data_IF_238752464090
#
_entry.id   IF_238752464090
#
_cell.length_a   1.000
_cell.length_b   1.000
_cell.length_c   1.000
_cell.angle_alpha   90.00
_cell.angle_beta   90.00
_cell.angle_gamma   90.00
#
_symmetry.space_group_name_H-M   'P 1'
#
loop_
_entity.id
_entity.type
_entity.pdbx_description
1 polymer ?
#
# COMPACT_ATOMS: atom_id res chain seq x y z
N UNK A 1 -13.53 34.67 -18.90
CA UNK A 1 -12.63 34.74 -20.06
C UNK A 1 -13.28 32.78 -20.94
N UNK A 2 -13.87 33.40 -21.99
CA UNK A 2 -14.21 31.64 -22.26
C UNK A 2 -13.30 30.58 -22.64
N UNK A 3 -13.64 29.62 -21.96
CA UNK A 3 -12.68 28.82 -22.18
C UNK A 3 -13.66 27.48 -23.41
N UNK A 4 -12.53 27.46 -24.51
CA UNK A 4 -13.08 26.59 -25.83
C UNK A 4 -12.54 25.45 -25.25
N UNK A 5 -13.40 23.94 -25.78
CA UNK A 5 -13.29 22.89 -25.59
C UNK A 5 -12.60 22.57 -26.92
N UNK A 6 -11.76 21.93 -27.14
CA UNK A 6 -11.27 21.24 -28.37
C UNK A 6 -11.21 20.03 -28.59
N UNK A 7 -12.35 19.56 -28.94
CA UNK A 7 -12.18 17.90 -28.84
C UNK A 7 -11.94 17.34 -30.57
N UNK A 8 -10.95 16.39 -30.90
CA UNK A 8 -10.17 16.49 -32.27
C UNK A 8 -10.38 14.77 -31.83
N UNK A 9 -11.82 14.26 -32.66
CA UNK A 9 -11.20 12.90 -32.97
C UNK A 9 -11.54 12.68 -34.47
N UNK A 10 -10.20 11.81 -34.63
CA UNK A 10 -10.29 10.81 -36.21
C UNK A 10 -11.37 10.30 -36.60
N UNK A 11 -12.12 10.22 -37.30
CA UNK A 11 -12.96 9.53 -37.98
C UNK A 11 -12.07 8.47 -39.35
N UNK A 12 -12.27 6.81 -39.30
CA UNK A 12 -12.51 6.93 -40.71
C UNK A 12 -11.83 5.37 -39.90
N UNK A 13 -12.68 4.10 -40.03
CA UNK A 13 -12.18 3.03 -40.64
C UNK A 13 -13.77 2.15 -40.81
N UNK A 14 -14.72 2.21 -42.50
CA UNK A 14 -15.48 1.52 -42.74
C UNK A 14 -15.12 0.50 -43.82
N UNK A 15 -15.39 -0.82 -43.31
CA UNK A 15 -15.50 -2.28 -44.51
C UNK A 15 -14.54 -2.67 -44.91
N UNK A 16 -15.28 -4.24 -44.75
CA UNK A 16 -14.99 -5.35 -45.53
C UNK A 16 -15.28 -6.40 -44.22
N UNK A 17 -15.74 -7.92 -44.77
CA UNK A 17 -16.27 -7.98 -45.74
C UNK A 17 -16.61 -10.09 -45.38
N UNK A 18 -17.96 -10.22 -45.74
CA UNK A 18 -18.21 -11.64 -45.52
C UNK A 18 -17.28 -12.96 -45.54
N UNK A 19 -17.58 -14.08 -44.91
CA UNK A 19 -17.26 -15.27 -45.53
C UNK A 19 -16.81 -16.23 -44.40
N UNK A 20 -17.86 -17.14 -44.01
CA UNK A 20 -17.98 -18.83 -43.78
C UNK A 20 -17.00 -19.20 -42.22
N UNK A 21 -17.83 -20.01 -42.47
CA UNK A 21 -18.01 -21.70 -41.33
C UNK A 21 -16.86 -22.52 -41.10
N UNK A 22 -16.70 -22.80 -40.14
CA UNK A 22 -15.73 -24.21 -39.84
C UNK A 22 -16.57 -24.59 -38.77
N UNK A 23 -17.15 -26.17 -38.52
CA UNK A 23 -17.57 -26.67 -37.12
C UNK A 23 -16.48 -27.49 -36.48
N UNK A 24 -17.45 -27.36 -35.00
CA UNK A 24 -16.84 -28.38 -34.01
C UNK A 24 -15.42 -28.73 -33.51
N UNK A 25 -14.84 -28.56 -32.48
CA UNK A 25 -14.97 -29.92 -31.04
C UNK A 25 -15.01 -29.16 -30.20
N UNK A 26 -15.62 -29.46 -29.19
CA UNK A 26 -16.60 -29.28 -28.15
C UNK A 26 -15.86 -30.65 -27.29
N UNK A 27 -14.45 -30.58 -25.85
CA UNK A 27 -14.00 -31.30 -25.00
C UNK A 27 -14.76 -30.11 -23.57
N UNK A 28 -15.20 -30.58 -22.62
CA UNK A 28 -15.54 -30.33 -21.30
C UNK A 28 -14.77 -31.09 -20.31
N UNK A 29 -14.13 -29.91 -20.05
CA UNK A 29 -13.76 -30.37 -18.52
C UNK A 29 -13.69 -29.56 -17.58
N UNK A 30 -14.09 -30.61 -17.22
CA UNK A 30 -14.63 -30.02 -15.67
C UNK A 30 -13.92 -29.41 -15.00
N UNK A 31 -14.12 -27.62 -14.81
CA UNK A 31 -13.24 -27.02 -13.38
C UNK A 31 -14.30 -26.86 -12.90
N UNK A 32 -13.68 -27.03 -11.60
CA UNK A 32 -14.49 -26.79 -10.45
C UNK A 32 -14.82 -25.12 -10.33
N UNK A 33 -16.13 -24.72 -10.55
CA UNK A 33 -16.47 -23.37 -10.62
C UNK A 33 -16.30 -22.73 -9.24
N UNK A 34 -15.91 -21.36 -9.06
CA UNK A 34 -16.37 -20.38 -8.30
C UNK A 34 -18.05 -20.35 -8.70
N UNK A 35 -18.95 -21.26 -8.45
CA UNK A 35 -20.22 -20.88 -8.87
C UNK A 35 -21.02 -19.64 -8.29
N UNK A 36 -20.80 -18.31 -8.67
CA UNK A 36 -21.90 -17.27 -8.26
C UNK A 36 -23.35 -18.26 -8.62
N UNK A 37 -23.63 -18.65 -7.79
CA UNK A 37 -25.09 -18.61 -7.24
C UNK A 37 -25.68 -17.23 -7.37
N UNK A 38 -25.90 -16.85 -8.08
CA UNK A 38 -27.32 -15.70 -8.05
C UNK A 38 -28.50 -16.23 -7.45
N UNK A 39 -28.36 -16.85 -6.46
CA UNK A 39 -29.95 -16.61 -5.43
C UNK A 39 -30.18 -15.22 -5.84
N UNK A 40 -31.53 -15.22 -6.89
CA UNK A 40 -32.31 -14.27 -7.12
C UNK A 40 -33.00 -14.26 -5.59
N UNK A 41 -32.64 -13.99 -4.44
CA UNK A 41 -32.91 -13.15 -3.72
C UNK A 41 -33.89 -11.77 -3.89
N UNK A 42 -35.28 -11.61 -4.21
CA UNK A 42 -36.08 -10.60 -4.42
C UNK A 42 -36.03 -10.12 -3.36
N UNK A 43 -35.21 -8.98 -3.83
CA UNK A 43 -35.40 -7.72 -2.94
C UNK A 43 -36.84 -7.37 -2.52
N UNK A 44 -37.38 -7.70 -1.40
CA UNK A 44 -38.54 -6.90 -0.79
C UNK A 44 -37.89 -5.54 0.18
N UNK A 45 -38.00 -5.10 -1.70
CA UNK A 45 -37.58 -2.98 -1.24
C UNK A 45 -38.95 -3.03 -0.04
N UNK A 46 -38.03 -3.06 0.94
CA UNK A 46 -39.08 -2.55 2.17
C UNK A 46 -39.70 -0.88 1.73
N UNK A 47 -40.81 -1.01 2.03
CA UNK A 47 -41.63 0.18 1.58
C UNK A 47 -41.04 1.11 2.06
N UNK A 48 -40.29 2.16 1.36
CA UNK A 48 -39.91 2.92 1.57
C UNK A 48 -40.88 4.29 1.96
N UNK A 49 -41.61 3.90 3.16
CA UNK A 49 -42.40 4.54 3.88
C UNK A 49 -41.81 5.64 4.44
N UNK A 50 -41.55 7.23 4.16
CA UNK A 50 -41.15 8.02 4.67
C UNK A 50 -40.67 7.69 6.25
N UNK A 51 -38.99 8.05 5.78
CA UNK A 51 -37.70 8.04 6.49
C UNK A 51 -37.63 9.50 6.30
N UNK A 52 -38.40 10.23 6.39
CA UNK A 52 -38.00 12.00 7.08
C UNK A 52 -37.58 12.07 8.30
N UNK A 53 -37.36 11.22 8.99
CA UNK A 53 -36.85 11.52 10.50
C UNK A 53 -35.58 11.79 10.22
N UNK A 54 -35.31 13.25 10.11
CA UNK A 54 -33.85 13.52 10.48
C UNK A 54 -33.60 12.98 11.64
N UNK A 55 -32.35 11.82 11.68
CA UNK A 55 -31.19 11.34 12.42
C UNK A 55 -30.40 12.68 12.91
N UNK A 56 -31.63 13.29 13.84
CA UNK A 56 -31.04 14.64 14.73
C UNK A 56 -30.36 14.19 16.15
N UNK A 57 -29.13 14.24 16.10
CA UNK A 57 -28.27 14.06 17.37
C UNK A 57 -28.71 14.73 18.58
N UNK A 58 -29.74 14.32 19.09
CA UNK A 58 -29.86 15.81 20.43
C UNK A 58 -28.85 15.24 21.62
N UNK A 59 -27.78 16.15 21.67
CA UNK A 59 -27.20 16.49 22.77
C UNK A 59 -28.24 16.36 24.64
N UNK A 60 -27.36 15.69 25.65
CA UNK A 60 -26.11 16.08 25.99
C UNK A 60 -25.80 14.94 25.61
N UNK A 61 -24.22 14.60 25.25
CA UNK A 61 -23.62 13.93 25.42
C UNK A 61 -22.77 14.56 26.51
N UNK A 62 -22.52 14.05 27.67
CA UNK A 62 -21.27 14.12 28.77
C UNK A 62 -19.83 13.60 27.79
N UNK A 63 -19.35 14.83 27.66
CA UNK A 63 -18.15 14.39 27.36
C UNK A 63 -17.18 13.50 28.09
N UNK A 64 -16.87 12.38 27.63
CA UNK A 64 -15.87 11.36 28.58
C UNK A 64 -15.05 11.22 28.01
N UNK A 65 -14.16 12.08 26.96
CA UNK A 65 -13.13 11.74 26.48
C UNK A 65 -13.06 13.50 26.22
N UNK A 66 -11.59 13.56 27.09
CA UNK A 66 -10.71 14.93 27.31
C UNK A 66 -9.42 14.80 26.89
N UNK A 67 -9.12 14.30 25.73
CA UNK A 67 -7.51 14.05 25.22
C UNK A 67 -6.58 15.85 26.20
N UNK A 68 -5.35 14.96 26.83
CA UNK A 68 -5.12 16.24 27.15
C UNK A 68 -3.51 15.79 26.22
N UNK A 69 -2.64 16.70 25.57
CA UNK A 69 -1.00 16.64 25.43
C UNK A 69 -0.23 16.31 26.39
N UNK A 70 -0.02 14.35 26.09
CA UNK A 70 1.00 14.20 26.73
C UNK A 70 2.80 14.13 26.02
N UNK A 71 2.95 14.77 24.73
CA UNK A 71 4.29 15.47 24.19
C UNK A 71 3.42 15.98 22.91
N UNK A 72 4.50 16.53 21.71
CA UNK A 72 4.71 16.87 20.82
C UNK A 72 6.02 16.96 20.24
N UNK A 73 6.15 16.04 19.18
CA UNK A 73 7.36 16.52 18.16
C UNK A 73 7.50 17.43 17.32
N UNK A 74 7.88 18.37 17.35
CA UNK A 74 7.81 19.61 16.22
C UNK A 74 9.14 19.98 15.17
N UNK A 75 9.90 19.34 15.75
CA UNK A 75 10.93 19.14 14.73
C UNK A 75 12.78 18.64 15.11
N UNK A 76 13.34 18.33 14.57
CA UNK A 76 14.80 17.45 14.80
C UNK A 76 15.82 18.75 14.45
N UNK A 77 17.50 19.21 15.16
CA UNK A 77 18.25 20.38 14.77
C UNK A 77 19.12 19.29 13.60
N UNK A 78 18.37 18.39 13.12
CA UNK A 78 19.07 17.45 11.98
C UNK A 78 18.22 17.50 10.95
N UNK A 79 18.75 18.21 9.92
CA UNK A 79 17.68 18.79 8.94
C UNK A 79 16.10 19.51 9.46
N UNK A 80 16.33 20.57 9.80
CA UNK A 80 15.41 20.93 10.43
C UNK A 80 14.28 21.73 9.71
N UNK A 81 14.20 21.70 8.26
CA UNK A 81 13.66 22.04 7.37
C UNK A 81 12.53 20.65 7.39
N UNK A 82 13.30 19.38 7.41
CA UNK A 82 12.06 18.21 7.26
C UNK A 82 11.70 18.40 8.35
N UNK A 83 10.81 18.32 8.48
CA UNK A 83 9.51 18.52 9.92
C UNK A 83 7.80 18.49 9.34
N UNK A 84 7.64 18.31 8.24
CA UNK A 84 6.29 17.95 7.82
C UNK A 84 6.08 16.35 7.57
N UNK A 85 5.22 16.01 7.78
CA UNK A 85 4.77 14.62 8.17
C UNK A 85 3.40 14.32 7.59
N UNK A 86 3.01 13.40 6.51
CA UNK A 86 1.93 12.44 6.07
C UNK A 86 1.76 11.45 5.61
N UNK A 87 2.02 10.66 6.38
CA UNK A 87 1.95 9.17 6.26
C UNK A 87 1.43 8.74 7.91
N UNK A 88 0.86 7.39 7.81
CA UNK A 88 0.76 6.74 9.06
C UNK A 88 1.45 6.39 10.16
N UNK A 89 2.33 6.75 10.58
CA UNK A 89 3.49 6.14 11.44
C UNK A 89 3.23 5.18 12.24
N UNK A 90 4.53 4.21 12.38
CA UNK A 90 4.82 2.84 12.75
C UNK A 90 4.69 3.11 13.97
N UNK A 91 4.11 2.01 15.67
CA UNK A 91 4.01 1.97 16.98
C UNK A 91 5.12 1.04 17.06
N UNK A 92 6.37 1.15 17.39
CA UNK A 92 7.57 -0.41 17.48
C UNK A 92 8.41 0.13 18.75
N UNK A 93 9.18 -0.81 19.17
CA UNK A 93 10.06 -0.70 20.41
C UNK A 93 11.65 -0.76 19.52
N UNK A 94 12.10 0.17 19.06
CA UNK A 94 13.15 -0.25 18.13
C UNK A 94 14.52 0.01 19.27
N UNK A 95 14.38 0.33 20.56
CA UNK A 95 15.48 0.33 21.22
C UNK A 95 15.70 -0.53 22.67
N UNK A 96 14.57 -1.45 22.32
CA UNK A 96 14.18 -2.86 22.84
C UNK A 96 14.34 -2.57 24.54
N UNK A 97 13.74 -1.11 25.33
CA UNK A 97 13.74 -0.56 26.02
C UNK A 97 11.78 -1.43 27.24
N UNK A 98 11.33 -1.96 26.12
CA UNK A 98 9.89 -2.68 26.32
C UNK A 98 8.75 -1.32 25.99
N UNK A 99 9.42 -0.46 26.03
CA UNK A 99 8.54 0.80 25.61
C UNK A 99 8.63 1.12 24.06
N UNK A 100 7.08 0.80 23.37
CA UNK A 100 7.47 0.87 21.94
C UNK A 100 7.66 2.29 21.70
N UNK A 101 8.32 3.22 20.45
CA UNK A 101 8.88 4.08 20.18
C UNK A 101 7.83 4.33 18.95
N UNK A 102 8.21 5.63 18.05
CA UNK A 102 7.59 6.04 17.02
C UNK A 102 7.96 6.48 15.90
N UNK A 103 8.05 5.21 14.84
CA UNK A 103 8.50 5.72 13.52
C UNK A 103 8.10 6.05 12.45
N UNK A 104 8.80 7.45 11.82
CA UNK A 104 7.68 7.84 10.69
C UNK A 104 8.75 8.76 9.94
N UNK A 105 8.31 8.74 8.15
CA UNK A 105 9.06 9.50 7.71
C UNK A 105 8.92 11.50 7.49
N UNK A 106 9.78 12.25 7.54
CA UNK A 106 9.71 13.76 7.37
C UNK A 106 9.88 14.19 6.22
N UNK A 107 9.58 15.89 5.53
CA UNK A 107 9.99 16.30 4.37
C UNK A 107 10.40 17.74 4.42
N UNK A 108 10.21 18.72 3.49
CA UNK A 108 10.42 19.85 3.61
C UNK A 108 9.24 20.30 3.12
N UNK A 109 8.53 21.17 4.05
CA UNK A 109 7.12 21.87 3.44
C UNK A 109 6.85 22.61 1.64
N UNK A 110 8.50 23.00 1.55
CA UNK A 110 8.38 23.61 0.45
C UNK A 110 8.49 22.58 -0.77
N UNK A 111 9.07 21.89 -0.75
CA UNK A 111 9.20 20.83 -1.83
C UNK A 111 8.36 20.04 -2.09
N UNK A 112 6.64 20.10 -1.65
CA UNK A 112 5.73 19.47 -2.08
C UNK A 112 5.43 20.64 -2.80
N UNK A 113 5.26 21.68 -2.26
CA UNK A 113 4.20 22.80 -3.10
C UNK A 113 4.94 23.08 -4.33
N UNK A 114 6.50 23.46 -4.10
CA UNK A 114 7.07 23.30 -5.53
C UNK A 114 6.90 22.21 -6.50
N UNK A 115 7.62 21.46 -5.97
CA UNK A 115 7.17 20.19 -7.14
C UNK A 115 5.68 19.66 -8.10
N UNK A 116 4.80 19.91 -7.14
CA UNK A 116 3.25 19.79 -7.45
C UNK A 116 3.28 21.12 -8.26
N UNK A 117 3.35 22.35 -8.20
CA UNK A 117 3.51 23.59 -8.72
C UNK A 117 4.61 23.26 -10.65
N UNK A 118 4.99 22.58 -10.78
CA UNK A 118 5.99 22.10 -11.82
C UNK A 118 5.22 20.99 -12.26
N UNK A 119 4.22 20.40 -11.75
CA UNK A 119 3.99 18.68 -12.52
C UNK A 119 5.07 17.78 -12.13
N UNK A 120 5.43 17.82 -10.97
CA UNK A 120 6.64 16.86 -10.86
C UNK A 120 5.77 16.02 -9.72
N UNK A 121 5.65 14.80 -9.89
CA UNK A 121 5.90 13.85 -8.56
C UNK A 121 6.31 14.13 -7.24
N UNK A 122 5.98 14.91 -6.34
CA UNK A 122 6.31 16.16 -5.39
C UNK A 122 6.95 15.56 -3.79
N UNK A 123 7.03 14.20 -4.17
CA UNK A 123 7.45 13.30 -3.00
C UNK A 123 8.70 12.56 -2.74
N UNK A 124 9.69 13.53 -2.98
CA UNK A 124 11.19 12.84 -3.46
C UNK A 124 12.47 13.55 -2.42
N UNK A 125 12.00 13.31 -1.16
CA UNK A 125 13.34 13.88 -0.42
C UNK A 125 12.82 13.37 1.27
N UNK A 126 12.14 12.06 1.83
CA UNK A 126 11.92 11.99 3.02
C UNK A 126 12.93 11.21 3.70
N UNK A 127 13.08 11.85 4.97
CA UNK A 127 14.03 11.66 6.17
C UNK A 127 13.00 10.43 6.89
N UNK A 128 13.45 9.32 7.44
CA UNK A 128 13.35 8.23 8.42
C UNK A 128 13.67 9.09 9.66
N UNK A 129 12.91 8.42 10.73
CA UNK A 129 13.21 9.10 11.82
C UNK A 129 12.18 8.27 13.09
N UNK A 130 13.15 7.70 14.10
CA UNK A 130 12.23 7.21 15.29
C UNK A 130 12.63 8.46 16.38
N UNK A 131 11.30 8.57 17.32
CA UNK A 131 11.54 9.75 18.41
C UNK A 131 11.02 8.55 19.74
N UNK A 132 11.01 8.54 21.02
CA UNK A 132 10.52 7.52 22.22
C UNK A 132 9.17 7.59 22.32
N UNK A 133 8.93 6.79 22.68
CA UNK A 133 6.53 6.22 22.57
C UNK A 133 6.54 7.20 23.68
N UNK A 134 7.34 7.26 24.98
CA UNK A 134 7.14 8.17 26.37
C UNK A 134 7.25 9.27 26.53
N UNK A 135 8.47 9.45 25.68
CA UNK A 135 8.64 11.40 25.72
C UNK A 135 8.70 11.79 24.79
N UNK A 136 8.98 11.49 23.25
CA UNK A 136 8.69 12.37 21.80
C UNK A 136 10.53 12.49 21.81
N UNK A 137 11.50 11.91 22.87
CA UNK A 137 12.57 12.48 22.06
C UNK A 137 13.28 11.60 21.10
N UNK A 138 13.93 12.13 20.57
CA UNK A 138 14.43 11.64 18.72
C UNK A 138 15.54 10.46 19.42
N UNK A 139 15.24 9.29 18.50
CA UNK A 139 16.37 8.40 18.78
C UNK A 139 17.35 8.42 17.92
N UNK A 140 16.73 8.51 16.30
CA UNK A 140 17.96 8.51 15.78
C UNK A 140 17.24 9.51 14.32
N UNK A 141 17.67 9.48 13.31
CA UNK A 141 17.27 10.21 12.31
C UNK A 141 18.33 10.10 10.62
N UNK A 142 18.01 9.30 9.90
CA UNK A 142 18.42 8.37 8.82
C UNK A 142 18.95 9.79 7.69
N UNK A 143 20.39 10.30 7.99
CA UNK A 143 20.95 11.34 7.85
C UNK A 143 21.20 11.67 5.88
N UNK A 144 21.59 10.28 5.61
CA UNK A 144 22.52 10.34 4.18
C UNK A 144 20.92 10.50 3.76
N UNK A 145 21.71 11.54 2.37
CA UNK A 145 20.54 11.85 1.46
C UNK A 145 20.47 10.44 0.62
N UNK A 146 21.21 9.49 0.09
CA UNK A 146 21.63 8.21 -0.60
C UNK A 146 20.12 7.50 0.06
N UNK A 147 19.69 7.43 1.06
CA UNK A 147 18.45 6.55 1.71
C UNK A 147 17.61 7.28 2.10
N UNK A 148 17.25 8.34 1.16
CA UNK A 148 15.96 8.60 1.36
C UNK A 148 14.65 7.74 0.87
N UNK A 149 13.35 8.15 1.68
CA UNK A 149 12.23 7.19 1.43
C UNK A 149 11.03 8.50 0.75
N UNK A 150 10.10 7.76 0.33
CA UNK A 150 8.52 8.39 -0.13
C UNK A 150 8.00 8.55 1.25
N UNK A 151 8.02 10.22 1.20
CA UNK A 151 7.23 10.64 2.53
C UNK A 151 5.85 10.36 2.63
N UNK A 152 5.37 10.31 1.91
CA UNK A 152 4.06 9.87 1.70
C UNK A 152 3.52 8.54 1.56
N UNK A 153 4.54 7.24 1.41
CA UNK A 153 4.10 6.10 1.57
C UNK A 153 4.39 5.40 2.55
N UNK A 154 3.48 4.18 3.42
CA UNK A 154 3.64 3.57 4.59
C UNK A 154 4.89 2.89 4.37
N UNK A 155 5.19 2.52 5.69
CA UNK A 155 6.76 2.05 6.60
C UNK A 155 6.16 0.89 6.68
N UNK A 156 6.39 -0.54 6.91
CA UNK A 156 6.57 -1.86 7.80
C UNK A 156 7.28 -1.49 8.39
N UNK A 157 7.40 -2.09 9.82
CA UNK A 157 8.41 -2.83 10.76
C UNK A 157 8.27 -4.29 11.29
N UNK A 158 9.29 -4.46 11.36
CA UNK A 158 9.22 -6.02 12.18
C UNK A 158 10.68 -7.12 11.95
N UNK A 159 10.74 -7.82 12.73
CA UNK A 159 12.10 -8.88 12.61
C UNK A 159 12.02 -9.46 11.44
N UNK A 160 12.98 -9.02 10.05
CA UNK A 160 12.70 -9.54 9.03
C UNK A 160 14.13 -10.82 8.84
N UNK A 161 14.57 -10.76 9.78
CA UNK A 161 15.65 -11.50 9.39
C UNK A 161 16.08 -12.05 11.15
N UNK A 162 15.40 -12.36 11.93
CA UNK A 162 15.42 -13.37 13.35
C UNK A 162 16.34 -12.88 13.98
N UNK A 163 16.35 -11.87 14.09
CA UNK A 163 17.81 -11.61 15.08
C UNK A 163 16.70 -10.88 16.39
N UNK A 164 15.95 -10.78 16.68
CA UNK A 164 14.74 -10.01 17.84
C UNK A 164 14.71 -8.47 17.72
N UNK A 165 15.48 -7.60 16.71
CA UNK A 165 15.45 -6.36 16.52
C UNK A 165 14.35 -5.90 15.35
N UNK A 166 13.89 -5.28 15.67
CA UNK A 166 13.22 -4.82 14.22
C UNK A 166 13.60 -3.97 13.40
N UNK A 167 13.48 -4.13 11.90
CA UNK A 167 13.80 -3.82 10.28
C UNK A 167 12.94 -3.03 10.35
N UNK A 168 13.03 -1.79 9.47
CA UNK A 168 12.39 -0.93 9.14
C UNK A 168 12.47 -0.64 7.69
N UNK A 169 11.14 -1.64 6.90
CA UNK A 169 11.61 -0.78 5.31
C UNK A 169 10.31 -0.20 4.93
N UNK A 170 10.49 0.88 3.74
CA UNK A 170 9.97 1.82 3.31
C UNK A 170 10.17 1.54 1.53
N UNK A 171 9.25 2.75 1.00
CA UNK A 171 9.76 2.97 -0.28
C UNK A 171 11.24 3.95 -0.80
N UNK A 172 12.13 3.39 -1.33
CA UNK A 172 12.75 4.52 -1.64
C UNK A 172 12.56 5.84 -2.20
N UNK A 173 12.78 6.68 -1.94
CA UNK A 173 12.74 8.46 -3.03
C UNK A 173 12.26 8.22 -4.59
N UNK A 174 12.70 6.80 -5.28
CA UNK A 174 12.57 6.50 -6.26
C UNK A 174 11.39 6.28 -6.70
N UNK A 175 10.25 6.06 -6.17
CA UNK A 175 9.15 4.82 -5.91
C UNK A 175 9.32 3.54 -6.23
N UNK A 176 10.44 3.22 -6.23
CA UNK A 176 10.72 1.82 -6.91
C UNK A 176 12.03 0.88 -6.45
N UNK A 177 10.87 -0.12 -6.18
CA UNK A 177 11.82 -1.05 -5.44
C UNK A 177 11.43 -1.02 -3.71
N UNK A 178 12.05 -1.49 -2.77
CA UNK A 178 12.40 -1.52 -1.17
C UNK A 178 13.69 -0.93 -0.70
N UNK A 179 13.30 0.12 0.43
CA UNK A 179 14.67 0.16 1.44
C UNK A 179 14.59 -0.49 2.83
N UNK A 180 15.08 -0.92 3.67
CA UNK A 180 15.30 -1.28 5.11
C UNK A 180 16.17 -0.92 5.53
N UNK A 181 16.42 -0.63 6.63
CA UNK A 181 16.87 -0.29 7.75
C UNK A 181 16.78 -1.23 8.93
N UNK A 182 18.07 -1.34 9.84
CA UNK A 182 18.02 -1.46 11.18
C UNK A 182 17.42 -0.92 11.73
N UNK A 183 17.28 -1.41 13.30
CA UNK A 183 16.45 -0.88 14.39
C UNK A 183 17.04 0.63 14.80
N UNK A 184 18.33 0.58 14.72
CA UNK A 184 19.21 2.14 14.95
C UNK A 184 19.35 2.92 13.70
N UNK A 185 18.31 2.92 12.89
CA UNK A 185 18.29 3.59 11.33
C UNK A 185 19.55 3.32 10.49
N UNK A 186 20.38 2.68 10.76
CA UNK A 186 21.47 1.97 9.66
C UNK A 186 20.94 1.46 8.85
N UNK A 187 21.59 1.62 7.52
CA UNK A 187 21.29 0.86 6.19
C UNK A 187 21.31 -0.15 6.29
N UNK A 188 20.35 -1.02 5.92
CA UNK A 188 20.16 -2.30 5.72
C UNK A 188 20.35 -3.28 4.54
N UNK A 189 19.33 -2.83 3.37
CA UNK A 189 19.60 -2.90 1.80
C UNK A 189 18.68 -2.03 1.05
N UNK A 190 18.63 -1.79 -0.13
CA UNK A 190 17.69 -1.70 -0.96
C UNK A 190 17.98 -2.36 -2.21
N UNK A 191 16.75 -2.42 -2.73
CA UNK A 191 16.77 -3.64 -3.91
C UNK A 191 17.20 -2.61 -5.52
N UNK A 192 17.56 -3.04 -6.59
CA UNK A 192 17.69 -1.96 -8.16
C UNK A 192 16.32 -2.05 -8.40
N UNK A 193 16.14 -0.94 -9.07
CA UNK A 193 14.81 -0.76 -9.84
C UNK A 193 14.44 -1.90 -10.68
N UNK A 194 13.36 -1.68 -11.11
CA UNK A 194 12.72 -3.25 -12.24
C UNK A 194 11.63 -2.14 -12.95
N UNK A 195 11.21 -2.98 -14.10
CA UNK A 195 10.36 -2.66 -15.18
C UNK A 195 9.08 -2.75 -14.46
N UNK A 196 7.83 -1.83 -14.18
CA UNK A 196 6.57 -1.57 -13.89
C UNK A 196 6.39 -1.72 -12.18
N UNK A 197 7.13 -1.23 -11.55
CA UNK A 197 7.66 -1.43 -9.82
C UNK A 197 7.58 -0.26 -9.49
N UNK A 198 6.56 0.89 -9.46
CA UNK A 198 6.66 2.24 -9.63
C UNK A 198 5.57 2.22 -8.27
N UNK A 199 5.60 2.30 -7.46
CA UNK A 199 4.91 2.63 -6.07
C UNK A 199 5.42 4.18 -5.53
N UNK A 200 4.16 4.60 -5.40
CA UNK A 200 4.55 6.64 -4.55
C UNK A 200 3.80 6.70 -3.64
N UNK A 201 2.63 6.40 -3.41
CA UNK A 201 1.54 6.08 -1.89
C UNK A 201 1.67 5.38 -1.52
N UNK A 202 1.79 3.86 -1.68
CA UNK A 202 1.60 2.66 -1.48
C UNK A 202 1.73 2.47 -0.14
N UNK A 203 2.06 0.94 0.04
CA UNK A 203 2.39 0.42 1.62
C UNK A 203 3.42 -0.57 1.56
N UNK A 204 4.21 -0.69 2.26
CA UNK A 204 4.96 -2.28 2.51
C UNK A 204 4.01 -3.05 3.32
N UNK A 205 3.89 -4.48 3.22
CA UNK A 205 3.23 -5.56 4.28
C UNK A 205 4.55 -6.31 4.59
N UNK A 206 4.87 -7.02 5.46
CA UNK A 206 5.60 -8.01 6.36
C UNK A 206 4.82 -9.49 6.37
N UNK A 207 5.22 -10.50 5.70
CA UNK A 207 4.48 -11.72 6.40
C UNK A 207 5.43 -13.12 6.01
N UNK A 208 5.71 -14.05 6.62
CA UNK A 208 6.13 -15.63 6.34
C UNK A 208 4.98 -16.03 5.71
N UNK A 209 4.94 -16.14 4.42
CA UNK A 209 3.69 -16.44 3.62
C UNK A 209 3.88 -18.30 3.05
N UNK A 210 4.70 -18.36 3.49
CA UNK A 210 5.02 -20.13 3.69
C UNK A 210 5.42 -20.99 4.92
N UNK A 211 5.36 -20.31 6.15
CA UNK A 211 5.65 -20.92 7.45
C UNK A 211 7.02 -21.65 7.78
N UNK A 212 7.63 -20.98 6.59
CA UNK A 212 9.13 -21.57 6.91
C UNK A 212 9.95 -20.61 8.23
N UNK A 213 9.74 -19.52 9.09
CA UNK A 213 10.21 -18.67 9.50
C UNK A 213 10.87 -17.60 9.26
N UNK A 214 11.01 -17.50 7.74
CA UNK A 214 11.10 -16.61 7.16
C UNK A 214 10.58 -15.50 6.69
N UNK A 215 10.49 -13.57 7.00
CA UNK A 215 9.97 -13.02 6.62
C UNK A 215 9.54 -12.69 5.16
N UNK A 216 8.98 -12.85 4.55
CA UNK A 216 8.33 -12.13 2.84
C UNK A 216 7.83 -10.32 3.06
N UNK A 217 8.92 -9.61 2.14
CA UNK A 217 8.42 -8.54 1.69
C UNK A 217 7.07 -7.83 0.96
N UNK A 218 6.19 -7.16 0.95
CA UNK A 218 5.56 -7.56 0.00
C UNK A 218 5.22 -6.20 -0.48
N UNK A 219 5.47 -5.52 -2.03
CA UNK A 219 4.93 -3.99 -2.31
C UNK A 219 4.31 -4.30 -3.51
N UNK A 220 2.98 -4.39 -3.34
CA UNK A 220 1.67 -4.91 -4.40
C UNK A 220 2.04 -5.94 -5.26
N UNK A 221 1.74 -6.65 -6.15
CA UNK A 221 2.48 -7.53 -6.88
C UNK A 221 3.37 -8.40 -6.46
N UNK A 222 4.74 -7.72 -5.95
CA UNK A 222 5.86 -8.13 -6.00
C UNK A 222 5.97 -8.47 -4.49
N UNK A 223 7.07 -9.53 -4.55
CA UNK A 223 7.56 -10.27 -2.81
C UNK A 223 8.95 -10.22 -3.13
N UNK A 224 9.39 -9.92 -2.01
CA UNK A 224 10.93 -9.85 -1.97
C UNK A 224 11.21 -10.81 -0.64
N UNK A 225 12.52 -11.37 -0.19
CA UNK A 225 13.01 -12.36 0.66
C UNK A 225 13.27 -11.38 1.54
N UNK A 226 13.67 -11.70 2.68
CA UNK A 226 14.24 -11.06 3.75
C UNK A 226 15.55 -10.23 3.48
N UNK A 227 16.13 -10.26 2.33
CA UNK A 227 18.01 -10.13 1.77
C UNK A 227 17.50 -8.98 0.67
N UNK A 228 15.93 -9.00 0.35
CA UNK A 228 15.37 -8.30 -0.86
C UNK A 228 15.85 -8.94 -2.07
N UNK A 229 16.27 -10.03 -2.21
CA UNK A 229 15.88 -10.65 -3.02
C UNK A 229 14.32 -11.18 -3.68
N UNK A 230 14.30 -10.54 -5.21
CA UNK A 230 12.89 -10.64 -5.88
C UNK A 230 12.25 -12.25 -5.64
N UNK A 231 11.55 -12.42 -5.00
CA UNK A 231 10.85 -14.10 -5.20
C UNK A 231 9.91 -14.23 -6.51
N UNK A 232 9.05 -13.48 -6.42
CA UNK A 232 7.99 -13.37 -7.66
C UNK A 232 7.50 -12.08 -7.48
N UNK A 233 6.92 -12.04 -9.05
CA UNK A 233 6.21 -11.25 -9.74
C UNK A 233 5.09 -11.40 -10.08
N UNK A 234 3.68 -11.18 -9.98
CA UNK A 234 2.47 -11.26 -9.85
C UNK A 234 2.06 -10.87 -11.17
N UNK A 235 1.18 -11.50 -11.82
CA UNK A 235 0.88 -11.70 -13.47
C UNK A 235 0.04 -10.40 -13.43
N UNK A 236 -0.79 -9.43 -12.24
CA UNK A 236 -2.11 -8.47 -13.08
C UNK A 236 -1.45 -7.16 -12.99
N UNK A 237 -0.26 -7.00 -12.45
CA UNK A 237 0.22 -5.44 -12.85
C UNK A 237 0.58 -5.26 -10.93
N UNK A 238 1.15 -4.17 -10.90
CA UNK A 238 1.53 -3.37 -9.64
C UNK A 238 0.43 -3.26 -8.59
N UNK A 239 -0.78 -3.50 -9.40
CA UNK A 239 -2.04 -2.82 -8.25
C UNK A 239 -1.92 -1.57 -8.08
N UNK A 240 -3.35 -0.98 -6.68
CA UNK A 240 -3.41 0.46 -6.14
C UNK A 240 -3.64 1.03 -7.32
N UNK A 241 -5.04 1.85 -6.88
CA UNK A 241 -5.72 2.98 -8.34
C UNK A 241 -5.07 3.83 -8.70
N UNK A 242 -5.17 4.70 -9.66
CA UNK A 242 -4.07 5.98 -10.06
C UNK A 242 -4.21 7.04 -8.72
N UNK A 243 -2.83 7.59 -8.30
CA UNK A 243 -2.60 8.48 -7.44
C UNK A 243 -3.16 7.74 -5.98
N UNK A 244 -2.84 6.64 -5.35
CA UNK A 244 -2.72 6.09 -4.15
C UNK A 244 -1.81 4.74 -3.96
N UNK A 245 -1.19 4.17 -5.21
CA UNK A 245 -0.20 3.29 -4.91
C UNK A 245 -0.85 1.62 -4.36
N UNK A 246 -0.26 0.99 -4.32
CA UNK A 246 -0.71 -0.24 -4.28
C UNK A 246 -0.13 -0.72 -2.56
N UNK A 247 -1.52 -1.44 -1.83
CA UNK A 247 -1.23 -1.82 -0.58
C UNK A 247 -1.18 -3.14 -0.78
N UNK A 248 -1.10 -4.33 -0.44
CA UNK A 248 -1.05 -5.50 -0.50
C UNK A 248 -1.21 -6.42 0.91
N UNK A 249 -1.53 -7.20 1.32
CA UNK A 249 -1.51 -7.82 2.24
C UNK A 249 -1.43 -9.66 2.10
N UNK A 250 -1.05 -10.19 3.26
CA UNK A 250 -1.29 -11.90 3.48
C UNK A 250 -2.24 -11.82 4.41
N UNK A 251 -2.99 -13.24 3.88
CA UNK A 251 -4.17 -14.06 4.35
C UNK A 251 -4.53 -15.57 3.81
N UNK A 252 -4.62 -16.46 4.84
CA UNK A 252 -4.77 -17.74 4.25
C UNK A 252 -6.03 -17.55 4.33
N UNK A 253 -6.91 -17.44 2.95
CA UNK A 253 -8.12 -17.44 2.85
C UNK A 253 -8.83 -18.80 2.36
N UNK A 254 -7.93 -19.84 2.12
CA UNK A 254 -8.56 -21.25 2.01
C UNK A 254 -8.26 -22.29 3.17
N UNK A 255 -7.74 -21.91 4.46
CA UNK A 255 -7.12 -22.13 5.53
C UNK A 255 -5.85 -23.43 4.84
N UNK A 256 -5.06 -23.53 4.13
CA UNK A 256 -3.75 -24.36 3.99
C UNK A 256 -3.10 -24.63 4.50
N UNK A 257 -2.80 -23.36 5.31
CA UNK A 257 -1.70 -22.78 5.96
C UNK A 257 -0.37 -22.20 5.45
N UNK A 258 -0.92 -21.88 4.50
CA UNK A 258 0.11 -20.84 3.66
C UNK A 258 -0.71 -19.61 3.10
N UNK A 259 0.19 -18.46 3.28
CA UNK A 259 -0.97 -16.92 3.09
C UNK A 259 -0.38 -16.68 1.63
N UNK A 260 -1.94 -16.14 1.09
CA UNK A 260 -2.16 -15.55 -0.44
C UNK A 260 -1.58 -14.48 0.02
N UNK A 261 -1.11 -13.59 -1.34
CA UNK A 261 -1.00 -11.97 -1.31
C UNK A 261 -2.52 -11.63 -1.91
N UNK A 262 -3.18 -10.43 -1.49
CA UNK A 262 -4.21 -9.92 -2.12
C UNK A 262 -3.81 -8.57 -2.17
N UNK A 263 -3.68 -7.82 -3.74
CA UNK A 263 -3.53 -6.80 -4.24
C UNK A 263 -4.23 -6.43 -5.08
N UNK A 264 -4.97 -5.63 -4.22
CA UNK A 264 -6.17 -5.20 -5.51
C UNK A 264 -7.13 -6.29 -5.69
N UNK A 265 -7.20 -6.40 -7.46
CA UNK A 265 -8.49 -6.90 -7.92
C UNK A 265 -7.87 -8.96 -7.59
N UNK A 266 -6.85 -9.17 -7.71
CA UNK A 266 -6.45 -10.16 -7.54
C UNK A 266 -5.41 -11.20 -6.22
N UNK A 267 -5.58 -12.14 -6.46
CA UNK A 267 -5.14 -12.91 -4.92
C UNK A 267 -4.37 -14.15 -5.65
N UNK A 268 -2.80 -13.82 -5.38
CA UNK A 268 -1.73 -14.86 -5.25
C UNK A 268 -1.07 -15.89 -4.47
N UNK A 269 -1.29 -17.24 -4.85
CA UNK A 269 -0.99 -18.01 -3.92
C UNK A 269 0.62 -17.87 -3.27
N UNK A 270 1.00 -17.91 -1.99
CA UNK A 270 2.31 -17.55 -1.69
C UNK A 270 3.26 -17.86 -2.53
N UNK A 271 3.28 -18.85 -3.49
CA UNK A 271 4.39 -18.53 -5.11
C UNK A 271 4.16 -17.95 -5.84
N UNK A 272 3.09 -16.91 -5.70
CA UNK A 272 2.98 -15.99 -6.85
C UNK A 272 2.11 -16.37 -7.89
N UNK A 273 1.70 -17.62 -7.76
CA UNK A 273 0.92 -18.06 -9.10
C UNK A 273 -0.33 -17.71 -8.79
N UNK A 274 -0.93 -16.97 -9.83
CA UNK A 274 -2.71 -16.60 -9.44
C UNK A 274 -3.69 -17.24 -9.19
N UNK A 275 -4.17 -17.44 -8.09
CA UNK A 275 -5.10 -18.09 -7.59
C UNK A 275 -6.96 -17.40 -8.32
N UNK A 276 -7.05 -16.00 -8.10
CA UNK A 276 -7.99 -15.47 -9.25
C UNK A 276 -7.46 -14.06 -9.01
N UNK A 277 -8.70 -13.33 -10.44
CA UNK A 277 -8.24 -11.89 -10.25
C UNK A 277 -9.27 -11.44 -11.04
N UNK A 278 -10.20 -10.73 -10.69
CA UNK A 278 -11.34 -9.89 -11.58
C UNK A 278 -10.95 -8.79 -12.96
N UNK A 279 -11.20 -9.19 -13.87
CA UNK A 279 -10.25 -8.12 -14.79
C UNK A 279 -11.45 -7.02 -15.38
N UNK A 280 -12.87 -7.30 -14.73
CA UNK A 280 -13.97 -6.33 -15.46
C UNK A 280 -13.72 -5.29 -14.10
N UNK A 281 -13.13 -4.97 -13.47
CA UNK A 281 -13.00 -3.97 -12.76
C UNK A 281 -11.73 -3.34 -12.64
N UNK A 282 -11.32 -1.93 -12.60
CA UNK A 282 -9.88 -1.33 -12.91
C UNK A 282 -9.35 -1.89 -11.61
N UNK A 283 -7.72 -1.99 -11.12
CA UNK A 283 -6.93 -1.82 -10.18
C UNK A 283 -7.57 -0.85 -8.87
N UNK A 284 -7.29 -1.14 -7.78
CA UNK A 284 -7.79 -0.46 -6.49
C UNK A 284 -7.18 -0.85 -5.16
N UNK A 285 -7.89 -0.45 -4.06
CA UNK A 285 -6.87 -0.86 -2.64
C UNK A 285 -7.62 -2.34 -2.42
N UNK A 286 -6.43 -3.23 -2.22
CA UNK A 286 -6.77 -4.52 -1.38
C UNK A 286 -8.19 -3.94 0.01
N UNK A 287 -8.81 -5.03 0.12
CA UNK A 287 -9.76 -4.89 0.93
C UNK A 287 -10.29 -6.60 1.00
N UNK A 288 -10.77 -6.61 2.67
CA UNK A 288 -11.74 -8.13 3.11
C UNK A 288 -13.00 -7.21 3.21
N UNK A 289 -14.23 -7.84 3.40
CA UNK A 289 -15.33 -6.96 3.93
C UNK A 289 -16.00 -8.15 4.47
#
# INVERSE_FOLDING_TARGET
MKLKRNTQVPSEWRGLGRGRLFVALVVLATGGACNTSASKEQSKARDSGKLAERCEVKPPFTANFEPELQWEWTGSPVLPAHKQVMMQPVVVDVNRDGTPDIVFSTFDGDFYNEAYKEGRDGNADGVLRAVSGSTGAELWSVEDSAYRVKPAASIAAGDIDGDGAVEICGIPESGRGIICFENDGAFKFRTEPDANDYSEWGGLSLADLDGDGAVEILDGNRVYSNTGTLKWVGSDGMGGALFTGPVSFAVDIDQDGKLEVVNGRSVYRHDGTLKCANTEIPHGFAAVA
#
